data_IF_910429668174
#
_entry.id   IF_910429668174
#
_cell.length_a   1.000
_cell.length_b   1.000
_cell.length_c   1.000
_cell.angle_alpha   90.00
_cell.angle_beta   90.00
_cell.angle_gamma   90.00
#
_symmetry.space_group_name_H-M   'P 1'
#
loop_
_entity.id
_entity.type
_entity.pdbx_description
1 polymer ?
#
# COMPACT_ATOMS: atom_id res chain seq x y z
N UNK A 1 -28.90 10.53 68.13
CA UNK A 1 -29.19 11.69 68.02
C UNK A 1 -28.72 12.58 67.28
N UNK A 2 -29.26 13.17 66.39
CA UNK A 2 -29.78 14.34 66.21
C UNK A 2 -28.93 14.61 65.27
N UNK A 3 -29.43 15.48 64.08
CA UNK A 3 -30.45 16.06 63.64
C UNK A 3 -29.89 16.47 62.37
N UNK A 4 -30.52 16.32 61.23
CA UNK A 4 -32.14 17.28 60.71
C UNK A 4 -31.48 18.21 59.85
N UNK A 5 -31.88 18.13 58.76
CA UNK A 5 -32.38 19.73 57.77
C UNK A 5 -32.13 20.94 56.97
N UNK A 6 -32.48 21.09 56.24
CA UNK A 6 -32.69 21.39 55.16
C UNK A 6 -31.95 22.06 54.20
N UNK A 7 -32.31 22.38 52.93
CA UNK A 7 -33.49 22.25 52.51
C UNK A 7 -33.63 23.55 51.47
N UNK A 8 -34.60 23.78 50.32
CA UNK A 8 -34.80 24.83 49.35
C UNK A 8 -33.72 25.24 48.31
N UNK A 9 -34.10 24.80 47.25
CA UNK A 9 -34.94 25.43 46.15
C UNK A 9 -34.50 26.86 45.74
N UNK A 10 -33.72 26.43 44.45
CA UNK A 10 -34.32 27.96 43.38
C UNK A 10 -34.71 27.05 41.58
N UNK A 11 -35.86 27.38 41.68
CA UNK A 11 -36.41 27.10 40.17
C UNK A 11 -36.83 28.36 39.77
N UNK A 12 -36.63 27.84 38.18
CA UNK A 12 -37.25 28.44 36.77
C UNK A 12 -36.20 30.01 36.32
N UNK A 13 -35.70 29.95 35.22
CA UNK A 13 -36.24 30.33 34.53
C UNK A 13 -36.36 29.57 32.89
N UNK A 14 -37.34 29.14 32.54
CA UNK A 14 -38.09 28.91 30.96
C UNK A 14 -37.46 29.96 29.82
N UNK A 15 -36.63 30.30 28.84
CA UNK A 15 -36.58 31.03 27.91
C UNK A 15 -36.90 30.30 26.19
N UNK A 16 -38.10 30.01 26.11
CA UNK A 16 -37.93 29.70 24.75
C UNK A 16 -38.20 30.72 23.69
N UNK A 17 -37.17 30.83 22.43
CA UNK A 17 -37.11 31.33 21.72
C UNK A 17 -37.07 30.56 20.29
N UNK A 18 -38.20 30.22 19.90
CA UNK A 18 -38.59 29.48 18.46
C UNK A 18 -38.29 30.75 17.70
N UNK A 19 -37.41 30.28 16.81
CA UNK A 19 -36.49 30.98 15.55
C UNK A 19 -37.27 30.20 14.30
N UNK A 20 -38.27 30.10 13.66
CA UNK A 20 -38.64 29.45 12.13
C UNK A 20 -37.33 30.71 11.38
N UNK A 21 -36.64 29.24 11.21
CA UNK A 21 -35.64 29.63 9.57
C UNK A 21 -35.50 28.22 8.23
N UNK A 22 -36.61 28.45 7.59
CA UNK A 22 -36.73 27.57 6.77
C UNK A 22 -35.11 27.69 5.81
N UNK A 23 -34.77 26.31 5.78
CA UNK A 23 -33.55 26.08 4.71
C UNK A 23 -33.71 24.65 4.32
N UNK A 24 -32.83 24.40 3.16
CA UNK A 24 -33.17 23.09 2.94
C UNK A 24 -31.83 22.44 3.32
N UNK A 25 -32.56 21.13 4.26
CA UNK A 25 -31.84 20.29 4.04
C UNK A 25 -31.65 19.04 3.30
N UNK A 26 -30.55 20.20 2.69
CA UNK A 26 -29.90 18.83 1.85
C UNK A 26 -28.35 18.54 3.42
N UNK A 27 -29.04 17.35 3.62
CA UNK A 27 -28.11 16.00 4.15
C UNK A 27 -26.68 16.20 3.46
N UNK A 28 -25.67 16.70 3.26
CA UNK A 28 -24.64 16.40 3.22
C UNK A 28 -24.17 15.73 4.50
N UNK A 29 -24.32 14.16 3.50
CA UNK A 29 -23.03 13.17 4.18
C UNK A 29 -21.76 13.39 4.69
N UNK A 30 -21.29 14.59 5.49
CA UNK A 30 -19.60 14.67 5.68
C UNK A 30 -19.43 13.69 6.53
N UNK A 31 -18.57 12.62 5.82
CA UNK A 31 -17.88 12.03 6.46
C UNK A 31 -16.62 13.19 6.21
N UNK A 32 -16.38 13.91 6.75
CA UNK A 32 -15.62 14.97 7.01
C UNK A 32 -14.26 14.85 7.95
N UNK A 33 -13.36 13.61 6.85
CA UNK A 33 -12.18 13.57 7.00
C UNK A 33 -11.22 15.03 6.87
N UNK A 34 -10.89 15.92 7.76
CA UNK A 34 -10.67 17.05 7.33
C UNK A 34 -9.62 17.27 5.97
N UNK A 35 -10.17 18.41 5.27
CA UNK A 35 -9.29 18.39 3.84
C UNK A 35 -7.52 17.94 3.65
N UNK A 36 -7.62 16.21 4.00
CA UNK A 36 -6.27 15.86 3.97
C UNK A 36 -4.95 17.09 3.15
N UNK A 37 -5.69 16.96 2.06
CA UNK A 37 -5.20 18.11 1.37
C UNK A 37 -4.93 19.27 1.39
N UNK A 38 -5.18 20.14 2.49
CA UNK A 38 -5.25 21.23 2.79
C UNK A 38 -4.77 21.16 4.03
N UNK A 39 -4.36 20.34 4.79
CA UNK A 39 -3.27 19.87 5.90
C UNK A 39 -2.08 19.73 5.57
N UNK A 40 -2.22 18.94 4.71
CA UNK A 40 -0.94 18.61 3.58
C UNK A 40 0.38 20.42 3.51
N UNK A 41 -1.00 21.09 2.80
CA UNK A 41 -0.25 22.33 2.25
C UNK A 41 0.15 23.08 3.69
N UNK A 42 -0.57 23.05 4.88
CA UNK A 42 -0.70 24.21 5.61
C UNK A 42 0.73 23.59 6.23
N UNK A 43 0.88 22.05 6.42
CA UNK A 43 2.35 21.93 7.27
C UNK A 43 3.32 21.66 6.25
N UNK A 44 3.53 21.42 4.95
CA UNK A 44 3.97 21.84 3.46
C UNK A 44 4.89 20.51 3.87
N UNK A 45 4.28 19.48 4.37
CA UNK A 45 5.08 17.68 4.38
C UNK A 45 3.94 16.90 4.57
N UNK A 46 4.06 16.17 3.62
CA UNK A 46 3.43 14.49 3.54
C UNK A 46 3.93 13.15 4.00
N UNK A 47 3.63 12.67 5.18
CA UNK A 47 4.06 11.26 5.92
C UNK A 47 3.75 10.36 4.79
N UNK A 48 4.30 9.21 4.61
CA UNK A 48 4.44 8.47 3.56
C UNK A 48 4.78 6.96 4.34
N UNK A 49 3.69 6.25 4.30
CA UNK A 49 3.83 4.52 4.45
C UNK A 49 4.59 3.75 3.53
N UNK A 50 5.65 3.19 4.03
CA UNK A 50 6.68 2.27 3.16
C UNK A 50 7.05 0.97 4.20
N UNK A 51 7.56 -0.19 3.43
CA UNK A 51 8.56 -0.63 3.81
C UNK A 51 9.60 -1.05 4.04
N UNK A 52 10.55 -0.29 3.60
CA UNK A 52 11.96 -0.39 3.51
C UNK A 52 12.64 -1.80 3.55
N UNK A 53 11.82 -2.78 3.12
CA UNK A 53 12.51 -4.04 2.93
C UNK A 53 12.23 -4.52 1.78
N UNK A 54 11.17 -4.10 1.28
CA UNK A 54 10.94 -4.75 -0.59
C UNK A 54 11.68 -4.01 -1.63
N UNK A 55 12.80 -4.37 -2.19
CA UNK A 55 13.62 -4.12 -3.08
C UNK A 55 12.88 -4.90 -4.49
N UNK A 56 13.19 -3.77 -5.73
CA UNK A 56 13.40 -2.47 -5.70
C UNK A 56 12.86 -1.35 -5.58
N UNK A 57 11.63 -1.38 -4.69
CA UNK A 57 10.80 -0.33 -4.26
C UNK A 57 11.16 0.46 -3.45
N UNK A 58 11.35 -0.31 -2.16
CA UNK A 58 11.77 0.30 -1.16
C UNK A 58 12.37 -0.29 -0.18
N UNK A 59 13.79 0.21 -0.02
CA UNK A 59 14.52 -0.52 0.29
C UNK A 59 16.15 0.64 1.21
N UNK A 60 16.44 -0.52 1.79
CA UNK A 60 17.87 0.43 2.24
C UNK A 60 19.29 -0.11 1.62
N UNK A 61 20.08 1.47 1.11
CA UNK A 61 21.03 1.01 0.14
C UNK A 61 22.35 0.31 1.60
N UNK A 62 23.54 0.37 0.76
CA UNK A 62 24.95 -0.06 1.63
C UNK A 62 25.06 1.34 2.88
N UNK A 63 24.68 2.13 2.99
CA UNK A 63 25.27 3.13 3.32
C UNK A 63 23.66 3.31 4.50
N UNK A 64 22.44 2.18 4.29
CA UNK A 64 21.69 2.37 5.38
C UNK A 64 20.18 3.29 4.88
N UNK A 65 20.34 4.23 3.65
CA UNK A 65 19.74 5.49 3.17
C UNK A 65 18.34 4.47 2.71
N UNK A 66 17.39 4.98 3.24
CA UNK A 66 16.09 4.27 2.59
C UNK A 66 16.09 5.10 0.74
N UNK A 67 15.71 3.94 -0.23
CA UNK A 67 15.75 4.15 -1.63
C UNK A 67 14.69 3.29 -2.00
N UNK A 68 14.56 3.70 -3.65
CA UNK A 68 13.96 2.47 -4.64
C UNK A 68 13.31 3.46 -5.58
N UNK A 69 12.16 2.33 -6.05
CA UNK A 69 11.63 2.95 -7.33
C UNK A 69 10.38 3.75 -6.68
N UNK A 70 9.23 3.30 -5.48
CA UNK A 70 8.40 4.00 -4.48
C UNK A 70 9.20 5.61 -4.24
N UNK A 71 10.23 5.13 -3.59
CA UNK A 71 10.59 6.29 -2.80
C UNK A 71 10.99 7.30 -3.80
N UNK A 72 11.63 7.38 -5.06
CA UNK A 72 12.17 7.81 -6.07
C UNK A 72 10.95 8.56 -7.28
N UNK A 73 9.57 8.08 -7.04
CA UNK A 73 8.04 8.62 -7.72
C UNK A 73 7.90 9.03 -6.88
N UNK A 74 7.53 8.61 -5.13
CA UNK A 74 6.80 9.38 -4.41
C UNK A 74 8.14 11.10 -3.79
N UNK A 75 9.21 10.74 -3.99
CA UNK A 75 9.78 12.34 -3.85
C UNK A 75 9.27 13.46 -5.25
N UNK A 76 9.79 13.17 -6.65
CA UNK A 76 9.10 13.45 -7.67
C UNK A 76 7.57 13.98 -7.66
N UNK A 77 6.83 12.92 -7.10
CA UNK A 77 5.84 14.02 -6.99
C UNK A 77 5.33 14.76 -5.21
N UNK A 78 6.15 14.78 -4.38
CA UNK A 78 6.95 15.79 -3.67
C UNK A 78 6.94 17.29 -4.26
N UNK A 79 7.92 17.13 -5.14
CA UNK A 79 8.78 17.55 -6.20
C UNK A 79 7.25 18.72 -6.43
N UNK A 80 7.09 18.05 -7.36
CA UNK A 80 5.52 18.92 -8.44
C UNK A 80 4.43 19.36 -7.22
N UNK A 81 4.23 18.79 -6.11
CA UNK A 81 3.08 19.11 -5.59
C UNK A 81 3.56 20.35 -4.35
N UNK A 82 4.95 21.02 -4.29
CA UNK A 82 5.49 21.63 -3.50
C UNK A 82 5.98 21.60 -2.15
N UNK A 83 5.73 19.94 -1.83
CA UNK A 83 5.96 19.79 -0.50
C UNK A 83 7.12 18.88 -0.04
N UNK A 84 7.87 18.99 1.01
CA UNK A 84 8.71 18.08 1.43
C UNK A 84 7.54 16.33 1.92
N UNK A 85 8.50 14.98 1.74
CA UNK A 85 8.15 14.15 1.80
C UNK A 85 9.27 13.47 2.81
N UNK A 86 8.34 12.70 3.90
CA UNK A 86 8.36 12.09 5.03
C UNK A 86 8.64 10.80 5.39
N UNK A 87 9.40 9.68 4.94
CA UNK A 87 8.49 8.54 4.94
C UNK A 87 8.60 7.86 6.41
N UNK A 88 7.59 6.96 6.42
CA UNK A 88 7.44 6.23 7.97
C UNK A 88 7.45 4.84 7.25
N UNK A 89 8.34 4.03 8.05
CA UNK A 89 8.58 2.53 7.91
C UNK A 89 7.87 1.64 8.70
N UNK A 90 7.33 1.09 7.95
CA UNK A 90 6.50 0.00 8.84
C UNK A 90 6.51 -1.63 8.16
N UNK A 91 5.64 -2.70 8.85
CA UNK A 91 5.79 -4.43 8.00
C UNK A 91 4.44 -3.84 6.73
N UNK A 92 4.51 -4.99 6.19
CA UNK A 92 3.24 -4.90 5.06
C UNK A 92 1.93 -5.19 6.05
N UNK A 93 1.56 -5.88 6.75
CA UNK A 93 0.25 -6.81 7.38
C UNK A 93 0.51 -5.18 8.29
N UNK A 94 0.29 -4.48 8.81
CA UNK A 94 0.92 -3.29 9.36
C UNK A 94 0.48 -1.85 8.94
N UNK A 95 0.55 -1.98 7.14
CA UNK A 95 0.63 -1.08 6.69
C UNK A 95 -1.04 -0.40 6.33
N UNK A 96 -1.78 -1.06 6.40
CA UNK A 96 -3.28 -0.11 6.24
C UNK A 96 -3.51 0.32 7.38
N UNK A 97 -3.93 -0.53 9.02
CA UNK A 97 -3.77 0.17 10.13
C UNK A 97 -3.20 0.81 10.68
N UNK A 98 -1.73 1.19 9.74
CA UNK A 98 -1.16 3.03 10.20
C UNK A 98 -1.86 4.01 9.10
N UNK A 99 -2.15 3.24 8.23
CA UNK A 99 -2.68 4.63 7.19
C UNK A 99 -4.30 5.20 7.88
N UNK A 100 -5.29 4.06 8.31
CA UNK A 100 -6.20 4.13 8.82
C UNK A 100 -6.55 4.77 10.46
N UNK A 101 -5.20 4.84 10.97
CA UNK A 101 -4.53 5.07 12.23
C UNK A 101 -4.30 6.76 12.04
N UNK A 102 -4.14 7.06 10.88
CA UNK A 102 -3.29 8.40 10.83
C UNK A 102 -1.55 8.54 10.86
N UNK A 103 -1.09 7.68 11.05
CA UNK A 103 0.35 7.70 11.18
C UNK A 103 1.03 7.87 10.19
N UNK A 104 1.00 7.70 8.96
CA UNK A 104 1.07 8.35 7.73
C UNK A 104 -0.44 9.12 6.60
N UNK A 105 -0.32 9.76 6.38
CA UNK A 105 -1.36 10.26 4.63
C UNK A 105 -1.53 9.39 3.35
N UNK A 106 0.08 9.09 3.08
CA UNK A 106 -0.50 7.75 2.10
C UNK A 106 0.22 6.72 1.93
N UNK A 107 0.38 5.65 1.42
CA UNK A 107 1.01 4.32 1.30
C UNK A 107 1.68 4.46 -0.28
N UNK A 108 3.34 4.40 -0.22
CA UNK A 108 3.82 4.13 -1.65
C UNK A 108 4.19 3.07 -0.88
N UNK A 109 4.29 1.62 -1.44
CA UNK A 109 4.34 0.46 -1.28
C UNK A 109 3.94 -0.53 -2.12
N UNK A 110 3.76 0.05 -3.27
CA UNK A 110 3.47 -1.27 -4.25
C UNK A 110 1.98 -2.22 -4.47
N UNK A 111 1.07 -1.23 -3.97
CA UNK A 111 -0.19 -1.36 -3.50
C UNK A 111 -1.50 -1.70 -4.68
N UNK A 112 -1.97 -2.89 -5.09
CA UNK A 112 -3.11 -3.16 -5.72
C UNK A 112 -4.47 -2.76 -5.29
N UNK A 113 -5.26 -2.66 -6.02
CA UNK A 113 -6.72 -2.89 -5.04
C UNK A 113 -7.29 -3.98 -5.14
N UNK A 114 -6.05 -5.04 -4.97
CA UNK A 114 -6.80 -6.40 -4.08
C UNK A 114 -7.43 -7.28 -5.49
N UNK A 115 -7.33 -8.68 -5.45
CA UNK A 115 -7.63 -9.26 -6.62
C UNK A 115 -8.85 -9.04 -7.55
N UNK A 116 -10.15 -8.94 -6.47
CA UNK A 116 -11.75 -8.50 -6.87
C UNK A 116 -12.00 -7.35 -6.42
N UNK A 117 -11.14 -6.10 -6.55
CA UNK A 117 -10.87 -4.92 -6.05
C UNK A 117 -11.22 -4.56 -4.94
N UNK A 118 -11.56 -5.44 -3.46
CA UNK A 118 -11.49 -5.07 -2.25
C UNK A 118 -11.28 -4.04 -1.91
N UNK A 119 -10.40 -3.55 -1.63
CA UNK A 119 -9.63 -2.57 -1.37
C UNK A 119 -10.54 -1.35 -1.67
N UNK A 120 -11.40 -1.51 -2.72
CA UNK A 120 -12.03 -0.24 -3.64
C UNK A 120 -12.67 0.83 -2.62
N UNK A 121 -13.66 -0.19 -2.03
CA UNK A 121 -14.50 0.33 -1.24
C UNK A 121 -14.01 1.21 0.18
N UNK A 122 -13.09 0.62 1.11
CA UNK A 122 -12.23 1.02 2.09
C UNK A 122 -11.15 2.50 1.70
N UNK A 123 -10.76 1.97 0.41
CA UNK A 123 -9.69 3.06 0.26
C UNK A 123 -9.58 4.15 -1.23
N UNK A 124 -9.15 5.14 -1.11
CA UNK A 124 -8.93 5.80 -2.19
C UNK A 124 -7.65 5.74 -3.21
N UNK A 125 -7.48 5.79 -4.12
CA UNK A 125 -6.33 5.45 -4.86
C UNK A 125 -5.98 6.45 -6.38
N UNK A 126 -5.12 6.82 -6.18
CA UNK A 126 -4.42 7.46 -7.50
C UNK A 126 -4.60 6.72 -8.93
N UNK A 127 -4.12 7.22 -10.03
CA UNK A 127 -3.98 6.86 -11.40
C UNK A 127 -2.45 5.98 -11.07
N UNK A 128 -2.32 4.96 -11.98
CA UNK A 128 -1.06 3.44 -11.44
C UNK A 128 -0.31 4.41 -11.95
N UNK A 129 0.65 4.38 -11.02
CA UNK A 129 2.16 4.67 -11.44
C UNK A 129 3.30 3.39 -11.75
N UNK A 130 2.80 2.07 -11.72
CA UNK A 130 3.28 0.88 -12.14
C UNK A 130 2.68 -0.19 -12.16
N UNK A 131 2.53 -1.10 -13.55
CA UNK A 131 2.37 -2.15 -13.99
C UNK A 131 3.20 -3.32 -14.00
N UNK A 132 3.08 -4.63 -12.93
CA UNK A 132 3.91 -5.25 -13.41
C UNK A 132 3.39 -6.56 -13.56
N UNK A 133 3.88 -8.13 -13.54
CA UNK A 133 3.26 -9.69 -13.55
C UNK A 133 3.82 -9.76 -12.61
N UNK A 134 2.35 -10.77 -12.03
CA UNK A 134 2.77 -11.98 -10.47
C UNK A 134 3.79 -12.88 -11.24
N UNK A 135 4.10 -13.57 -10.26
CA UNK A 135 4.84 -15.03 -10.55
C UNK A 135 4.86 -15.35 -9.39
N UNK A 136 5.07 -17.16 -9.99
CA UNK A 136 5.14 -17.96 -8.67
C UNK A 136 6.94 -18.49 -8.90
N UNK A 137 7.17 -18.25 -7.58
CA UNK A 137 8.66 -18.68 -7.16
C UNK A 137 8.72 -20.43 -6.77
N UNK A 138 9.72 -21.33 -6.83
CA UNK A 138 9.57 -22.43 -6.39
C UNK A 138 11.01 -22.65 -6.32
N UNK A 139 11.28 -23.80 -5.70
CA UNK A 139 12.76 -24.46 -6.03
C UNK A 139 13.89 -24.04 -7.26
N UNK A 140 14.80 -24.48 -7.33
CA UNK A 140 15.73 -24.32 -8.54
C UNK A 140 15.35 -25.74 -9.79
N UNK A 141 14.93 -26.79 -8.42
CA UNK A 141 15.11 -27.91 -9.40
C UNK A 141 13.53 -28.71 -9.02
N UNK A 142 12.36 -28.14 -8.51
CA UNK A 142 11.44 -28.74 -8.81
C UNK A 142 10.85 -28.40 -10.36
N UNK A 143 10.01 -29.34 -10.70
CA UNK A 143 9.51 -29.87 -11.68
C UNK A 143 8.36 -30.39 -11.95
N UNK A 144 7.25 -30.18 -10.29
CA UNK A 144 5.98 -30.64 -10.22
C UNK A 144 5.25 -29.46 -10.19
N UNK A 145 5.65 -28.16 -10.33
CA UNK A 145 4.91 -26.44 -10.12
C UNK A 145 5.28 -26.05 -11.48
N UNK A 146 4.54 -26.18 -12.53
CA UNK A 146 4.35 -25.35 -13.29
C UNK A 146 3.20 -24.51 -14.26
N UNK A 147 2.42 -24.58 -13.64
CA UNK A 147 1.21 -23.91 -13.73
C UNK A 147 0.31 -23.49 -12.50
N UNK A 148 -0.75 -22.80 -12.41
CA UNK A 148 -1.92 -22.71 -11.67
C UNK A 148 -2.47 -23.52 -10.52
N UNK A 149 -3.02 -24.93 -11.71
CA UNK A 149 -2.95 -25.91 -11.73
C UNK A 149 -2.48 -26.88 -10.42
N UNK A 150 -1.32 -26.77 -10.41
CA UNK A 150 -0.35 -27.40 -9.50
C UNK A 150 0.18 -26.80 -8.11
N UNK A 151 -0.81 -26.05 -8.07
CA UNK A 151 -0.33 -25.33 -6.89
C UNK A 151 -1.51 -25.38 -5.75
N UNK A 152 -2.55 -26.48 -5.77
CA UNK A 152 -3.58 -27.39 -5.31
C UNK A 152 -3.07 -27.90 -4.06
N UNK A 153 -3.31 -27.80 -2.92
CA UNK A 153 -2.46 -28.42 -1.78
C UNK A 153 -1.29 -28.36 -1.49
N UNK A 154 -0.80 -27.23 -1.86
CA UNK A 154 1.08 -27.09 -1.74
C UNK A 154 0.99 -26.16 -0.67
N UNK A 155 2.29 -25.82 -0.27
CA UNK A 155 1.92 -24.75 0.78
C UNK A 155 2.59 -23.65 0.27
N UNK A 156 2.40 -22.36 0.45
CA UNK A 156 2.92 -21.04 -0.13
C UNK A 156 3.29 -20.53 1.13
N UNK A 157 4.37 -19.57 0.72
CA UNK A 157 4.70 -18.91 1.93
C UNK A 157 4.38 -17.33 1.51
N UNK A 158 3.35 -16.66 2.61
CA UNK A 158 2.67 -15.20 2.11
C UNK A 158 2.73 -14.04 3.46
N UNK A 159 2.68 -12.86 2.93
CA UNK A 159 2.43 -11.76 3.77
C UNK A 159 0.75 -11.82 3.69
N UNK A 160 0.29 -12.29 4.88
CA UNK A 160 -1.00 -12.64 5.13
C UNK A 160 -2.02 -11.77 4.81
N UNK A 161 -2.09 -10.41 4.74
CA UNK A 161 -2.85 -9.27 3.96
C UNK A 161 -2.45 -9.18 2.69
N UNK A 162 -1.49 -9.26 2.09
CA UNK A 162 -1.27 -9.38 0.69
C UNK A 162 -2.19 -9.20 -0.82
N UNK A 163 -2.45 -9.41 -1.84
CA UNK A 163 -3.20 -9.56 -2.94
C UNK A 163 -2.40 -11.02 -3.38
N UNK A 164 -1.13 -11.04 -3.08
CA UNK A 164 -0.46 -12.35 -3.36
C UNK A 164 -0.92 -13.74 -2.21
N UNK A 165 -1.22 -13.56 -1.13
CA UNK A 165 -2.10 -14.28 -0.11
C UNK A 165 -2.91 -14.87 -0.87
N UNK A 166 -3.87 -13.69 -1.00
CA UNK A 166 -5.24 -13.84 -1.52
C UNK A 166 -5.19 -15.34 -2.96
N UNK A 167 -4.28 -14.63 -4.09
CA UNK A 167 -4.45 -15.59 -4.94
C UNK A 167 -3.64 -16.51 -4.56
N UNK A 168 -2.35 -16.92 -3.81
CA UNK A 168 -2.15 -18.31 -3.11
C UNK A 168 -3.25 -19.09 -3.09
N UNK A 169 -4.52 -18.67 -1.89
CA UNK A 169 -5.70 -19.12 -1.32
C UNK A 169 -6.40 -19.53 -2.80
N UNK A 170 -6.68 -18.35 -3.42
CA UNK A 170 -8.27 -19.07 -4.62
C UNK A 170 -7.58 -20.02 -5.30
N UNK A 171 -5.74 -20.07 -5.54
CA UNK A 171 -5.19 -21.26 -6.21
C UNK A 171 -5.05 -22.78 -5.44
N UNK A 172 -5.85 -22.70 -3.87
CA UNK A 172 -6.15 -24.12 -3.16
C UNK A 172 -4.42 -24.15 -2.37
N UNK A 173 -3.84 -22.94 -2.48
CA UNK A 173 -2.42 -23.25 -1.70
C UNK A 173 -2.53 -23.49 0.28
N UNK A 174 -2.20 -24.24 0.98
CA UNK A 174 -1.90 -23.92 2.16
C UNK A 174 -1.00 -22.64 2.41
N UNK A 175 -1.52 -21.89 3.42
CA UNK A 175 -0.48 -20.35 3.68
C UNK A 175 0.55 -20.67 5.04
N UNK A 176 1.75 -20.39 4.92
CA UNK A 176 2.35 -19.98 6.13
C UNK A 176 2.89 -18.20 5.77
N UNK A 177 2.26 -17.72 7.11
CA UNK A 177 2.99 -16.75 7.23
C UNK A 177 4.11 -15.73 7.51
N UNK A 178 4.30 -15.09 6.47
CA UNK A 178 5.79 -14.22 6.67
C UNK A 178 5.35 -12.93 6.20
N UNK A 179 6.92 -12.48 6.85
CA UNK A 179 6.89 -10.65 6.55
C UNK A 179 7.13 -10.30 5.39
N UNK A 180 7.68 -10.98 4.19
CA UNK A 180 7.99 -10.71 2.93
C UNK A 180 8.77 -11.40 2.05
N UNK A 181 9.06 -11.10 0.84
CA UNK A 181 10.01 -12.05 -0.02
C UNK A 181 10.82 -12.85 0.29
N UNK A 182 11.89 -12.09 0.92
CA UNK A 182 13.35 -12.85 1.38
C UNK A 182 13.18 -13.68 2.47
N UNK A 183 12.12 -13.87 3.25
CA UNK A 183 11.64 -15.30 3.95
C UNK A 183 10.89 -15.88 3.14
N UNK A 184 10.11 -15.40 2.36
CA UNK A 184 9.72 -16.64 1.86
C UNK A 184 10.31 -17.49 0.97
N UNK A 185 11.48 -16.69 0.23
CA UNK A 185 12.65 -17.40 -0.94
C UNK A 185 13.62 -18.57 0.45
N UNK A 186 13.49 -17.49 1.41
CA UNK A 186 14.20 -18.65 2.19
C UNK A 186 13.68 -19.69 3.08
N UNK A 187 12.51 -19.76 3.49
CA UNK A 187 11.72 -21.31 3.49
C UNK A 187 12.06 -22.09 2.30
N UNK A 188 11.39 -21.52 0.92
CA UNK A 188 11.58 -22.60 0.25
C UNK A 188 12.59 -23.22 -0.04
N UNK A 189 14.29 -22.41 -0.24
CA UNK A 189 15.47 -23.36 0.27
C UNK A 189 15.32 -24.24 1.32
N UNK A 190 14.93 -24.17 2.37
CA UNK A 190 15.15 -24.99 3.47
C UNK A 190 14.02 -26.24 3.40
N UNK A 191 13.35 -26.29 1.96
CA UNK A 191 12.30 -26.99 1.79
C UNK A 191 11.28 -26.85 2.96
N UNK A 192 11.04 -25.92 3.72
CA UNK A 192 9.42 -26.03 4.62
C UNK A 192 8.61 -25.57 3.87
N UNK A 193 8.39 -24.85 3.03
CA UNK A 193 7.52 -24.28 1.86
C UNK A 193 7.93 -24.83 0.61
N UNK A 194 6.67 -25.05 -0.63
CA UNK A 194 7.00 -25.27 -1.93
C UNK A 194 6.77 -23.84 -2.73
N UNK A 195 6.82 -23.05 -2.04
CA UNK A 195 6.58 -21.91 -3.65
C UNK A 195 6.11 -20.58 -2.61
N UNK A 196 6.12 -19.57 -3.26
CA UNK A 196 5.57 -18.08 -3.23
C UNK A 196 5.00 -17.51 -4.26
N UNK A 197 3.89 -16.54 -3.94
CA UNK A 197 3.42 -15.93 -5.14
C UNK A 197 4.29 -14.46 -4.51
N UNK A 198 4.42 -13.53 -5.91
CA UNK A 198 5.21 -12.43 -5.72
C UNK A 198 5.45 -11.38 -7.19
N UNK A 199 5.61 -10.56 -6.65
CA UNK A 199 6.30 -9.55 -8.31
C UNK A 199 7.53 -9.50 -9.09
N UNK A 200 7.06 -9.88 -9.61
CA UNK A 200 8.34 -10.16 -10.91
C UNK A 200 9.59 -9.26 -10.88
N UNK A 201 9.27 -8.01 -11.12
CA UNK A 201 10.57 -7.08 -10.69
C UNK A 201 11.02 -7.29 -9.47
N UNK A 202 10.22 -7.18 -8.65
CA UNK A 202 10.95 -7.71 -6.66
C UNK A 202 11.76 -9.02 -6.86
N UNK A 203 11.10 -10.06 -7.37
CA UNK A 203 11.66 -11.69 -7.63
C UNK A 203 12.70 -11.22 -8.64
N UNK A 204 12.78 -10.75 -9.64
CA UNK A 204 14.40 -10.67 -10.69
C UNK A 204 15.34 -9.39 -9.82
N UNK A 205 14.88 -9.28 -9.48
CA UNK A 205 16.16 -8.17 -8.37
C UNK A 205 16.64 -8.84 -7.52
N UNK A 206 16.03 -9.70 -6.70
CA UNK A 206 16.19 -10.20 -5.98
C UNK A 206 16.98 -11.58 -6.03
N UNK A 207 16.90 -12.35 -7.37
CA UNK A 207 18.00 -12.97 -7.55
C UNK A 207 19.15 -12.40 -8.70
N UNK A 208 19.59 -10.94 -8.62
CA UNK A 208 20.12 -10.76 -9.62
C UNK A 208 21.10 -9.75 -8.56
N UNK A 209 20.86 -9.04 -7.89
CA UNK A 209 21.43 -8.34 -6.85
C UNK A 209 21.32 -8.41 -5.39
N UNK A 210 20.51 -8.92 -5.46
CA UNK A 210 20.42 -9.66 -3.76
C UNK A 210 20.83 -11.06 -3.58
N UNK A 211 20.53 -11.93 -4.05
CA UNK A 211 21.60 -13.58 -3.82
C UNK A 211 21.48 -13.99 -5.19
N UNK A 212 22.38 -14.00 -5.48
CA UNK A 212 22.36 -14.23 -7.15
C UNK A 212 22.56 -15.54 -7.54
N UNK A 213 22.69 -16.85 -6.62
CA UNK A 213 23.11 -17.80 -6.98
C UNK A 213 21.58 -18.89 -5.68
N UNK A 214 20.72 -17.80 -5.50
CA UNK A 214 19.78 -18.15 -4.35
C UNK A 214 18.79 -19.91 -5.60
N UNK A 215 18.74 -20.93 -5.03
CA UNK A 215 18.25 -22.36 -5.41
C UNK A 215 17.01 -22.21 -6.14
N UNK A 216 16.46 -21.08 -6.43
CA UNK A 216 15.04 -20.98 -6.84
C UNK A 216 14.97 -20.05 -7.85
N UNK A 217 13.66 -20.41 -8.46
CA UNK A 217 13.51 -20.39 -9.98
C UNK A 217 11.63 -19.06 -10.10
N UNK A 218 11.48 -18.68 -11.18
CA UNK A 218 10.22 -18.60 -11.31
C UNK A 218 9.81 -19.54 -12.35
N UNK A 219 8.71 -20.23 -11.86
CA UNK A 219 8.30 -21.34 -12.46
C UNK A 219 7.49 -20.82 -13.35
N UNK A 220 6.69 -19.66 -13.27
CA UNK A 220 5.58 -19.40 -14.23
C UNK A 220 4.74 -17.96 -13.84
N UNK A 221 4.36 -17.51 -14.83
CA UNK A 221 4.17 -15.68 -14.90
C UNK A 221 2.55 -16.41 -13.83
N UNK A 222 1.90 -15.38 -13.04
CA UNK A 222 0.68 -15.86 -12.30
C UNK A 222 -0.61 -14.48 -12.75
N UNK A 223 -1.20 -14.78 -13.59
CA UNK A 223 -2.84 -14.14 -13.68
C UNK A 223 -2.05 -12.76 -14.95
N UNK A 224 -3.16 -11.62 -14.83
CA UNK A 224 -2.33 -10.42 -15.66
C UNK A 224 -1.80 -9.82 -15.25
N UNK A 225 -1.38 -9.06 -15.55
CA UNK A 225 -0.46 -7.63 -15.09
C UNK A 225 -1.17 -6.87 -14.53
N UNK A 226 -0.46 -6.13 -13.06
CA UNK A 226 -1.55 -6.03 -12.05
C UNK A 226 -0.45 -4.37 -11.74
N UNK A 227 -1.64 -3.40 -11.96
CA UNK A 227 -1.36 -2.41 -11.49
C UNK A 227 -1.10 -1.77 -10.04
N UNK A 228 -0.47 -0.95 -9.22
CA UNK A 228 -0.44 -0.33 -8.50
C UNK A 228 -0.40 1.09 -8.14
N UNK A 229 -1.22 1.77 -7.08
CA UNK A 229 -1.21 3.06 -7.08
C UNK A 229 -1.06 3.56 -5.25
N UNK A 230 -0.90 4.62 -5.62
CA UNK A 230 -0.35 5.79 -4.08
C UNK A 230 -2.23 5.31 -3.59
N UNK A 231 -1.90 5.09 -2.05
CA UNK A 231 -3.27 4.30 -1.59
C UNK A 231 -3.45 5.49 -0.04
N UNK A 232 -4.62 6.18 -0.10
CA UNK A 232 -5.14 7.03 1.16
C UNK A 232 -6.32 6.57 1.38
N UNK A 233 -6.88 6.95 2.79
CA UNK A 233 -7.85 6.89 3.44
C UNK A 233 -8.95 7.29 2.57
N UNK A 234 -9.97 6.41 3.03
CA UNK A 234 -11.07 6.71 2.02
C UNK A 234 -11.98 8.20 2.15
N UNK A 235 -12.57 8.69 1.41
CA UNK A 235 -13.15 10.33 1.49
C UNK A 235 -11.97 11.13 1.02
N UNK A 236 -10.23 11.09 0.39
CA UNK A 236 -9.47 11.56 -0.06
C UNK A 236 -9.27 12.53 -1.05
N UNK A 237 -10.57 12.02 -1.59
CA UNK A 237 -10.68 12.52 -3.59
C UNK A 237 -9.91 13.63 -3.66
N UNK A 238 -9.65 15.03 -3.14
CA UNK A 238 -8.69 15.91 -3.14
C UNK A 238 -7.22 16.00 -3.66
N UNK A 239 -6.67 15.17 -2.39
CA UNK A 239 -5.26 15.31 -2.69
C UNK A 239 -5.05 14.34 -3.70
N UNK A 240 -5.85 13.01 -3.57
CA UNK A 240 -5.77 12.22 -5.08
C UNK A 240 -5.99 12.94 -6.31
N UNK A 241 -7.05 14.00 -6.67
CA UNK A 241 -6.59 14.32 -8.03
C UNK A 241 -5.20 15.32 -7.73
N UNK A 242 -5.09 15.90 -6.68
CA UNK A 242 -3.31 16.42 -7.08
C UNK A 242 -2.52 15.34 -7.23
N UNK A 243 -1.98 14.42 -6.74
CA UNK A 243 -1.01 13.24 -6.96
C UNK A 243 -1.78 12.97 -8.82
N UNK A 244 -2.53 12.50 -9.00
CA UNK A 244 -3.61 12.29 -10.40
C UNK A 244 -2.51 13.12 -11.78
N UNK A 245 -2.74 14.39 -11.45
CA UNK A 245 -1.98 15.52 -12.01
C UNK A 245 -0.35 15.81 -12.25
N UNK A 246 0.19 15.61 -10.63
CA UNK A 246 1.67 15.13 -10.97
C UNK A 246 2.11 13.93 -11.44
N UNK A 247 1.43 12.49 -11.51
CA UNK A 247 1.67 11.98 -11.88
C UNK A 247 1.84 12.19 -13.73
N UNK A 248 0.50 12.34 -14.25
CA UNK A 248 0.41 13.07 -15.33
C UNK A 248 1.30 14.32 -16.04
N UNK A 249 1.73 14.95 -15.09
CA UNK A 249 2.81 16.06 -15.38
C UNK A 249 3.96 15.00 -15.58
N UNK A 250 4.39 14.47 -14.88
CA UNK A 250 5.64 13.29 -14.43
C UNK A 250 5.45 12.35 -15.86
N UNK A 251 4.68 12.09 -16.73
CA UNK A 251 4.32 11.58 -17.97
C UNK A 251 4.57 12.16 -18.88
N UNK A 252 4.14 13.25 -19.06
CA UNK A 252 4.20 14.36 -20.01
C UNK A 252 5.88 14.93 -20.26
N UNK A 253 6.40 15.37 -18.91
CA UNK A 253 7.69 15.65 -19.49
C UNK A 253 9.01 14.32 -18.93
N UNK A 254 8.58 13.41 -18.84
CA UNK A 254 9.46 11.80 -19.05
C UNK A 254 9.85 12.04 -17.79
N UNK A 255 9.61 12.11 -16.48
CA UNK A 255 10.28 11.76 -15.40
C UNK A 255 9.92 10.43 -15.16
N UNK A 256 8.69 10.17 -15.10
CA UNK A 256 8.63 8.85 -14.22
C UNK A 256 8.85 7.78 -15.29
N UNK A 257 9.18 7.91 -16.75
CA UNK A 257 9.70 6.59 -17.80
C UNK A 257 11.66 6.66 -17.19
N UNK A 258 12.06 7.96 -16.83
CA UNK A 258 13.18 8.05 -16.28
C UNK A 258 13.61 7.43 -15.02
N UNK A 259 12.89 7.60 -13.93
CA UNK A 259 12.55 7.01 -13.12
C UNK A 259 12.14 5.65 -13.22
N UNK A 260 11.41 5.08 -13.93
CA UNK A 260 11.27 3.53 -14.48
C UNK A 260 12.27 3.05 -14.96
N UNK A 261 13.16 3.61 -15.97
CA UNK A 261 14.52 3.06 -16.55
C UNK A 261 15.44 2.74 -15.72
N UNK A 262 15.91 3.72 -14.67
CA UNK A 262 16.96 3.91 -13.54
C UNK A 262 16.87 2.60 -12.68
N UNK A 263 15.56 1.86 -12.79
CA UNK A 263 15.26 1.16 -11.49
C UNK A 263 15.04 -0.36 -12.79
N UNK A 264 14.40 -0.60 -13.75
CA UNK A 264 14.02 -1.42 -14.74
C UNK A 264 14.84 -2.11 -15.80
N UNK A 265 15.69 -0.18 -16.22
CA UNK A 265 16.45 -0.69 -17.91
C UNK A 265 14.84 -0.31 -18.38
N UNK A 266 13.50 -0.15 -18.15
CA UNK A 266 12.81 -0.36 -19.58
C UNK A 266 11.18 0.82 -18.44
N UNK A 267 10.95 1.16 -19.61
CA UNK A 267 9.34 2.15 -18.57
C UNK A 267 8.65 0.70 -18.33
N UNK A 268 8.81 0.39 -17.04
CA UNK A 268 6.98 0.20 -16.97
C UNK A 268 5.89 0.60 -16.73
N UNK A 269 5.88 1.74 -17.10
CA UNK A 269 4.44 2.73 -16.91
C UNK A 269 3.60 2.83 -18.48
N UNK A 270 3.98 2.04 -18.95
CA UNK A 270 3.51 1.81 -20.57
C UNK A 270 2.83 0.80 -20.84
#
# INVERSE_FOLDING_TARGET
MKKALLGLLFMSIFAILAACGNGDDSASDSNDNGNLWQEVKDEGVITVGTEGTYAPFTFHNDNGELTGYDVDVMNAVGEHLGVDVKFEETQWDSMFSGLNSERFDVIANQVGKGENNERVDQYDFSDPYTKSQSVVVTAADNTDITSIEDVEGKTSAQSLTSNYNARAEEAGANIEGVEGLAQSIQLIEQGRVDLTFNDKLAVLDYLNNTEKNAPVKIAFEAGEPTETYFTFRKGSGEIVEQFNKALDEMREDGTLAEISTKWFGEDVNK
#
